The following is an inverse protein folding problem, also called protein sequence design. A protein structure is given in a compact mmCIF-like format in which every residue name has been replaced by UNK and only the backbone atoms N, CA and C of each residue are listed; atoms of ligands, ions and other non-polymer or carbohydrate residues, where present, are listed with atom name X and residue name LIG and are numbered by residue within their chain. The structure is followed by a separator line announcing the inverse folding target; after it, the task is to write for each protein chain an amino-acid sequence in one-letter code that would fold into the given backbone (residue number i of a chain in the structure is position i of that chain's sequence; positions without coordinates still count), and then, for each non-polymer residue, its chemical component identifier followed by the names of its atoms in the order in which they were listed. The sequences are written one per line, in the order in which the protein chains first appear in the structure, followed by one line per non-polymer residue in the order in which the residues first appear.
data_IF_323254444862
#
_entry.id   IF_323254444862
#
_cell.length_a   1.000
_cell.length_b   1.000
_cell.length_c   1.000
_cell.angle_alpha   90.00
_cell.angle_beta   90.00
_cell.angle_gamma   90.00
#
_symmetry.space_group_name_H-M   'P 1'
#
loop_
_entity.id
_entity.type
_entity.pdbx_description
1 polymer ?
#
# COMPACT_ATOMS: atom_id res chain seq x y z
N UNK A 1 18.36 -29.60 -8.88
CA UNK A 1 17.05 -28.41 -8.74
C UNK A 1 17.71 -27.77 -9.20
N UNK A 2 16.74 -26.75 -10.10
CA UNK A 2 17.03 -25.80 -11.04
C UNK A 2 16.71 -24.33 -10.01
N UNK A 3 17.48 -23.87 -9.89
CA UNK A 3 17.92 -22.59 -9.00
C UNK A 3 17.38 -21.28 -9.95
N UNK A 4 15.77 -20.88 -9.41
CA UNK A 4 15.05 -19.58 -10.66
C UNK A 4 15.98 -18.32 -10.17
N UNK A 5 16.78 -17.88 -11.32
CA UNK A 5 17.44 -16.40 -10.98
C UNK A 5 16.21 -15.01 -11.29
N UNK A 6 15.96 -14.66 -9.93
CA UNK A 6 15.59 -13.20 -9.98
C UNK A 6 16.62 -12.21 -10.72
N UNK A 7 15.66 -11.91 -11.82
CA UNK A 7 16.39 -10.22 -12.40
C UNK A 7 15.68 -9.12 -12.10
N UNK A 8 16.35 -8.21 -11.52
CA UNK A 8 16.02 -6.75 -10.77
C UNK A 8 15.45 -5.94 -11.92
N UNK A 9 14.61 -5.06 -12.31
CA UNK A 9 14.70 -3.93 -12.69
C UNK A 9 15.90 -2.68 -12.28
N UNK A 10 16.46 -2.44 -13.34
CA UNK A 10 17.40 -0.89 -13.53
C UNK A 10 18.02 -0.52 -12.16
N UNK A 11 17.16 -0.33 -11.28
CA UNK A 11 17.70 0.41 -10.32
C UNK A 11 17.49 -0.35 -8.51
N UNK A 12 16.80 -1.84 -9.04
CA UNK A 12 16.29 -2.56 -7.90
C UNK A 12 15.64 -2.22 -6.93
N UNK A 13 14.37 -1.05 -7.12
CA UNK A 13 13.37 -0.62 -6.28
C UNK A 13 11.72 -0.82 -7.10
N UNK A 14 10.94 -0.60 -6.22
CA UNK A 14 9.57 -0.47 -6.54
C UNK A 14 9.29 0.45 -7.62
N UNK A 15 9.54 1.67 -8.01
CA UNK A 15 9.60 2.51 -8.78
C UNK A 15 9.77 2.53 -9.95
N UNK A 16 10.89 0.92 -10.15
CA UNK A 16 10.87 0.61 -11.79
C UNK A 16 10.26 -0.12 -12.62
N UNK A 17 8.47 -0.17 -11.73
CA UNK A 17 7.27 -0.86 -12.45
C UNK A 17 6.88 0.61 -12.80
N UNK A 18 6.30 0.68 -13.79
CA UNK A 18 5.89 1.67 -14.60
C UNK A 18 4.33 2.24 -13.92
N UNK A 19 4.03 3.17 -13.77
CA UNK A 19 2.71 3.59 -13.20
C UNK A 19 2.74 3.22 -11.56
N UNK A 20 4.08 3.00 -10.99
CA UNK A 20 4.09 3.21 -9.18
C UNK A 20 4.76 4.37 -8.86
N UNK A 21 4.52 5.54 -8.38
CA UNK A 21 5.03 6.55 -7.35
C UNK A 21 5.04 6.23 -5.81
N UNK A 22 6.06 6.06 -5.15
CA UNK A 22 5.95 6.23 -3.67
C UNK A 22 6.66 7.44 -2.98
N UNK A 23 5.62 7.75 -2.10
CA UNK A 23 5.71 8.92 -1.07
C UNK A 23 5.49 8.70 0.52
N UNK A 24 6.78 9.00 1.24
CA UNK A 24 7.25 8.82 2.45
C UNK A 24 7.21 10.50 3.10
N UNK A 25 6.33 10.23 4.27
CA UNK A 25 6.37 11.41 5.30
C UNK A 25 6.81 10.31 6.68
N UNK A 26 7.26 11.58 7.73
CA UNK A 26 7.75 11.14 9.26
C UNK A 26 7.57 12.17 9.99
N UNK A 27 7.61 11.61 11.11
CA UNK A 27 7.79 12.05 12.26
C UNK A 27 8.33 11.98 13.40
N UNK A 28 9.74 11.97 13.17
CA UNK A 28 11.09 11.80 13.96
C UNK A 28 10.70 12.01 15.32
N UNK A 29 10.14 13.32 16.12
CA UNK A 29 9.97 13.10 17.34
C UNK A 29 9.03 12.24 17.60
N UNK A 30 8.00 11.74 17.46
CA UNK A 30 7.31 10.52 17.95
C UNK A 30 7.59 9.78 17.29
N UNK A 31 8.77 8.87 16.36
CA UNK A 31 9.49 7.70 16.11
C UNK A 31 8.51 7.21 14.41
N UNK A 32 7.10 7.63 14.19
CA UNK A 32 6.32 7.01 13.13
C UNK A 32 6.27 7.90 12.18
N UNK A 33 5.88 7.13 11.07
CA UNK A 33 6.02 7.33 9.68
C UNK A 33 5.10 6.80 8.78
N UNK A 34 4.57 7.06 7.48
CA UNK A 34 3.86 6.91 6.29
C UNK A 34 4.55 6.93 5.47
N UNK A 35 4.44 5.68 4.54
CA UNK A 35 4.35 5.34 2.91
C UNK A 35 3.25 5.07 2.17
N UNK A 36 2.82 6.13 1.26
CA UNK A 36 1.99 5.77 0.32
C UNK A 36 2.50 5.33 -0.66
N UNK A 37 1.92 4.31 -1.63
CA UNK A 37 2.24 3.58 -2.69
C UNK A 37 1.17 3.68 -3.57
N UNK A 38 1.37 5.25 -4.27
CA UNK A 38 0.23 5.31 -5.67
C UNK A 38 0.45 4.93 -7.20
N UNK A 39 -0.65 4.01 -7.36
CA UNK A 39 -1.05 3.04 -8.69
C UNK A 39 -1.26 4.44 -9.43
N UNK A 40 -1.22 4.63 -11.04
CA UNK A 40 -1.28 5.55 -11.80
C UNK A 40 -2.86 4.65 -12.56
N UNK A 41 -3.28 3.42 -12.06
CA UNK A 41 -4.48 2.57 -12.33
C UNK A 41 -4.91 1.94 -11.43
N UNK A 42 -5.92 1.05 -11.35
CA UNK A 42 -6.11 0.29 -10.92
C UNK A 42 -5.48 -1.20 -10.86
N UNK A 43 -5.22 -1.31 -10.11
CA UNK A 43 -4.31 -2.70 -9.82
C UNK A 43 -5.20 -4.17 -9.31
N UNK A 44 -4.87 -5.39 -9.58
CA UNK A 44 -5.24 -6.32 -9.11
C UNK A 44 -4.32 -6.73 -7.70
N UNK A 45 -4.74 -6.93 -6.28
CA UNK A 45 -4.27 -7.33 -4.93
C UNK A 45 -4.92 -8.42 -4.28
N UNK A 46 -4.22 -9.00 -3.49
CA UNK A 46 -4.66 -9.68 -2.63
C UNK A 46 -3.43 -9.43 -1.27
N UNK A 47 -4.28 -9.80 -0.23
CA UNK A 47 -3.52 -9.89 1.07
C UNK A 47 -3.72 -10.66 1.97
N UNK A 48 -2.42 -11.33 3.07
CA UNK A 48 -2.73 -12.17 4.09
C UNK A 48 -2.84 -11.37 5.59
N UNK A 49 -3.69 -11.76 6.30
CA UNK A 49 -3.49 -11.11 7.40
C UNK A 49 -2.60 -11.98 8.47
N UNK A 50 -1.72 -11.54 9.02
CA UNK A 50 -0.95 -12.65 9.79
C UNK A 50 -0.49 -12.29 10.98
N UNK A 51 -0.54 -12.54 12.79
CA UNK A 51 -0.65 -12.36 13.77
C UNK A 51 -1.72 -12.35 14.65
N UNK A 52 -1.10 -11.89 16.09
CA UNK A 52 -2.58 -11.54 16.89
C UNK A 52 -3.31 -10.75 17.12
N UNK A 53 -2.74 -9.52 16.47
CA UNK A 53 -3.62 -8.15 16.76
C UNK A 53 -3.60 -7.47 15.45
N UNK A 54 -3.49 -7.65 14.03
CA UNK A 54 -3.74 -7.15 12.80
C UNK A 54 -4.11 -5.43 13.23
N UNK A 55 -3.51 -4.32 12.73
CA UNK A 55 -4.30 -3.11 12.49
C UNK A 55 -4.24 -3.07 11.42
N UNK A 56 -5.31 -3.45 10.43
CA UNK A 56 -5.25 -2.37 9.45
C UNK A 56 -7.10 -1.63 9.00
N UNK A 57 -6.87 -1.02 8.00
CA UNK A 57 -7.78 -0.72 6.77
C UNK A 57 -8.23 -1.16 5.44
N UNK A 58 -9.49 -2.42 5.32
CA UNK A 58 -9.81 -2.37 4.16
C UNK A 58 -9.11 -3.41 3.63
N UNK A 59 -8.51 -3.65 4.32
CA UNK A 59 -7.54 -5.52 4.04
C UNK A 59 -8.80 -6.57 3.96
N UNK A 60 -10.25 -6.44 4.04
CA UNK A 60 -11.11 -7.74 4.05
C UNK A 60 -11.40 -7.38 2.65
N UNK A 61 -11.30 -6.30 1.91
CA UNK A 61 -11.40 -6.17 0.91
C UNK A 61 -10.75 -6.82 -0.09
N UNK A 62 -9.81 -7.38 0.01
CA UNK A 62 -8.49 -8.24 -0.29
C UNK A 62 -8.96 -9.47 -0.54
N UNK A 63 -9.95 -9.84 0.40
CA UNK A 63 -10.27 -11.36 0.43
C UNK A 63 -10.64 -12.28 -0.98
N UNK A 64 -10.59 -13.28 -0.87
CA UNK A 64 -10.93 -13.93 -2.37
C UNK A 64 -12.28 -14.08 -2.60
N UNK A 65 -13.21 -14.30 -1.55
CA UNK A 65 -14.73 -14.18 -1.61
C UNK A 65 -15.19 -13.14 -1.50
N UNK A 66 -14.29 -11.78 -2.09
CA UNK A 66 -15.10 -10.70 -1.46
C UNK A 66 -14.97 -10.20 -3.35
N UNK A 67 -15.62 -9.20 -3.92
CA UNK A 67 -16.10 -8.81 -4.97
C UNK A 67 -15.22 -7.90 -5.56
N UNK A 68 -13.96 -7.13 -4.54
CA UNK A 68 -13.59 -6.26 -5.24
C UNK A 68 -11.95 -6.52 -5.14
N UNK A 69 -11.38 -6.50 -6.32
CA UNK A 69 -10.23 -7.14 -6.64
C UNK A 69 -8.96 -6.11 -6.67
N UNK A 70 -9.33 -5.13 -6.96
CA UNK A 70 -8.70 -3.89 -7.67
C UNK A 70 -8.38 -2.55 -6.68
N UNK A 71 -7.32 -2.28 -6.48
CA UNK A 71 -7.06 -1.18 -5.24
C UNK A 71 -6.11 0.01 -6.49
N UNK A 72 -6.57 1.24 -5.62
CA UNK A 72 -6.01 2.30 -6.17
C UNK A 72 -4.32 2.71 -5.86
N UNK A 73 -4.08 2.58 -4.37
CA UNK A 73 -2.92 2.83 -3.69
C UNK A 73 -2.99 1.61 -3.01
N UNK A 74 -1.66 2.32 -1.80
CA UNK A 74 -1.51 1.14 -0.38
C UNK A 74 -0.68 2.33 0.40
N UNK A 75 -1.17 2.20 1.42
CA UNK A 75 -0.50 2.63 2.29
C UNK A 75 0.13 2.00 3.87
N UNK A 76 1.03 2.38 3.98
CA UNK A 76 2.04 1.83 4.87
C UNK A 76 2.33 2.89 6.51
N UNK A 77 1.38 2.33 7.12
CA UNK A 77 1.64 3.44 7.95
C UNK A 77 1.42 2.80 9.66
N UNK A 78 2.58 3.53 10.48
CA UNK A 78 2.93 3.40 11.75
C UNK A 78 2.24 4.24 12.76
N UNK A 79 2.38 4.39 13.98
CA UNK A 79 1.62 4.73 14.83
C UNK A 79 -0.32 4.15 15.30
N UNK A 80 -0.04 2.84 15.04
CA UNK A 80 -1.80 1.99 15.43
C UNK A 80 -2.65 2.65 14.94
N UNK A 81 -3.67 2.70 15.65
CA UNK A 81 -5.31 3.38 14.55
C UNK A 81 -4.76 4.66 14.56
N UNK A 82 -4.57 5.63 15.46
CA UNK A 82 -4.20 6.82 14.85
C UNK A 82 -3.26 7.16 13.85
N UNK A 83 -2.25 6.11 13.44
CA UNK A 83 -1.59 6.19 12.10
C UNK A 83 -2.81 5.94 11.01
N UNK A 84 -3.11 4.95 10.98
CA UNK A 84 -4.13 4.48 10.20
C UNK A 84 -5.33 5.72 9.82
N UNK A 85 -5.58 6.47 10.03
CA UNK A 85 -6.14 7.69 10.20
C UNK A 85 -5.91 8.40 8.79
N UNK A 86 -4.61 8.13 8.30
CA UNK A 86 -3.77 9.18 6.82
C UNK A 86 -4.56 8.23 5.94
N UNK A 87 -4.93 7.20 6.00
CA UNK A 87 -5.89 6.42 5.10
C UNK A 87 -6.87 7.36 4.33
N UNK A 88 -7.39 8.09 5.25
CA UNK A 88 -8.81 8.77 4.93
C UNK A 88 -8.27 10.60 4.21
N UNK A 89 -7.23 10.67 4.92
CA UNK A 89 -6.30 12.21 3.85
C UNK A 89 -6.61 11.15 2.57
N UNK A 90 -5.57 10.40 2.39
CA UNK A 90 -5.49 9.74 1.01
C UNK A 90 -6.76 9.81 -0.05
N UNK A 91 -7.62 8.97 0.29
CA UNK A 91 -8.85 9.01 -0.02
C UNK A 91 -9.93 9.90 -0.67
N UNK A 92 -9.82 11.47 0.33
CA UNK A 92 -10.46 12.42 0.02
C UNK A 92 -9.42 13.06 -1.08
N UNK A 93 -7.93 12.85 -1.37
CA UNK A 93 -7.53 13.17 -2.50
C UNK A 93 -7.43 12.37 -4.00
N UNK A 94 -7.49 10.96 -3.97
CA UNK A 94 -8.01 10.20 -4.98
C UNK A 94 -9.42 10.60 -5.28
N UNK A 95 -10.21 10.81 -4.20
CA UNK A 95 -11.62 11.44 -5.00
C UNK A 95 -11.59 12.96 -5.68
N UNK A 96 -10.99 13.39 -5.37
CA UNK A 96 -10.70 14.74 -5.88
C UNK A 96 -9.95 14.55 -7.45
N UNK A 97 -9.33 13.72 -7.66
CA UNK A 97 -8.95 13.25 -8.80
C UNK A 97 -9.81 12.21 -9.60
N UNK A 98 -10.97 11.90 -9.16
CA UNK A 98 -11.74 10.76 -10.03
C UNK A 98 -11.68 9.92 -10.05
N UNK A 99 -10.89 9.65 -8.90
CA UNK A 99 -10.39 7.90 -8.88
C UNK A 99 -11.58 7.14 -7.65
#
# INVERSE_FOLDING_TARGET
MTRTKVITGSRNLITDILGVKVGNAENIDFGTGVTYIKLSKKFKASAAVIGGAPASHEIDLLNPNNTVEYIDGIILSGGSVFGLASASEVVDILYKENR
#
